data_IF_324988971363
#
_entry.id   IF_324988971363
#
_cell.length_a   1.000
_cell.length_b   1.000
_cell.length_c   1.000
_cell.angle_alpha   90.00
_cell.angle_beta   90.00
_cell.angle_gamma   90.00
#
_symmetry.space_group_name_H-M   'P 1'
#
loop_
_entity.id
_entity.type
_entity.pdbx_description
1 polymer ?
#
# COMPACT_ATOMS: atom_id res chain seq x y z
N UNK A 1 3.70 13.07 0.21
CA UNK A 1 4.16 13.47 -0.54
C UNK A 1 5.31 14.42 -1.46
N UNK A 2 5.47 15.04 -0.50
CA UNK A 2 6.27 16.30 -1.04
C UNK A 2 8.15 15.98 -1.27
N UNK A 3 7.96 14.37 -0.08
CA UNK A 3 9.59 14.29 -0.59
C UNK A 3 9.54 13.42 -1.84
N UNK A 4 8.88 12.84 -2.57
CA UNK A 4 8.99 12.00 -4.02
C UNK A 4 8.82 12.61 -4.98
N UNK A 5 9.46 12.98 -6.17
CA UNK A 5 9.43 14.15 -7.68
C UNK A 5 9.18 15.22 -6.78
N UNK A 6 9.56 15.97 -6.27
CA UNK A 6 9.64 17.30 -5.63
C UNK A 6 8.91 17.53 -5.37
N UNK A 7 7.87 16.27 -4.91
CA UNK A 7 6.40 17.38 -4.51
C UNK A 7 5.53 17.16 -5.52
N UNK A 8 5.95 17.68 -6.56
CA UNK A 8 4.76 17.00 -7.79
C UNK A 8 3.95 15.86 -8.14
N UNK A 9 2.68 15.74 -7.88
CA UNK A 9 2.18 14.43 -7.98
C UNK A 9 1.59 14.50 -9.88
N UNK A 10 1.81 13.60 -10.41
CA UNK A 10 1.36 13.67 -11.33
C UNK A 10 0.18 14.06 -12.02
N UNK A 11 0.13 15.46 -12.85
CA UNK A 11 -0.94 16.43 -13.39
C UNK A 11 -1.68 15.05 -14.14
N UNK A 12 -0.86 14.21 -15.11
CA UNK A 12 -1.63 13.87 -16.50
C UNK A 12 -2.21 12.62 -15.50
N UNK A 13 -3.61 12.51 -14.85
CA UNK A 13 -4.21 11.25 -14.45
C UNK A 13 -4.82 10.41 -15.26
N UNK A 14 -4.73 10.97 -16.64
CA UNK A 14 -5.24 10.43 -18.02
C UNK A 14 -3.90 9.32 -17.96
N UNK A 15 -2.98 9.72 -18.51
CA UNK A 15 -1.87 9.02 -18.72
C UNK A 15 -1.29 7.91 -17.61
N UNK A 16 -1.67 7.88 -16.47
CA UNK A 16 -1.32 7.49 -15.26
C UNK A 16 -2.57 6.13 -15.55
N UNK A 17 -3.40 6.39 -15.47
CA UNK A 17 -4.38 5.86 -15.35
C UNK A 17 -5.02 4.71 -16.40
N UNK A 18 -4.63 5.35 -17.90
CA UNK A 18 -4.80 4.33 -18.84
C UNK A 18 -3.70 3.80 -19.91
N UNK A 19 -2.10 4.65 -19.30
CA UNK A 19 -1.21 4.11 -20.01
C UNK A 19 0.04 3.28 -18.87
N UNK A 20 0.28 3.62 -17.98
CA UNK A 20 0.90 3.09 -17.09
C UNK A 20 0.69 2.33 -15.87
N UNK A 21 -0.47 2.62 -15.49
CA UNK A 21 -1.49 1.23 -14.95
C UNK A 21 -1.20 -0.36 -15.08
N UNK A 22 -1.82 0.10 -16.58
CA UNK A 22 -1.97 -1.30 -16.82
C UNK A 22 -0.42 -1.71 -17.28
N UNK A 23 0.20 -0.65 -17.83
CA UNK A 23 1.48 -1.49 -17.82
C UNK A 23 2.10 -2.22 -16.74
N UNK A 24 2.25 -1.51 -15.33
CA UNK A 24 2.96 -1.97 -14.26
C UNK A 24 1.75 -3.16 -13.65
N UNK A 25 0.60 -3.06 -13.94
CA UNK A 25 -0.36 -4.26 -13.92
C UNK A 25 -0.17 -5.70 -14.74
N UNK A 26 0.31 -5.62 -16.18
CA UNK A 26 0.65 -6.34 -16.79
C UNK A 26 2.08 -7.54 -16.31
N UNK A 27 3.00 -6.34 -16.11
CA UNK A 27 4.41 -6.64 -15.31
C UNK A 27 4.04 -7.43 -14.29
N UNK A 28 3.66 -6.74 -13.39
CA UNK A 28 3.02 -7.55 -11.97
C UNK A 28 2.63 -8.93 -12.33
N UNK A 29 1.28 -9.30 -13.22
CA UNK A 29 0.93 -10.43 -13.64
C UNK A 29 2.13 -11.45 -14.01
N UNK A 30 3.06 -10.98 -15.00
CA UNK A 30 4.07 -12.00 -15.42
C UNK A 30 4.90 -11.88 -14.53
N UNK A 31 5.10 -11.34 -13.44
CA UNK A 31 6.29 -11.87 -12.34
C UNK A 31 5.87 -13.19 -11.54
N UNK A 32 7.49 -14.17 -11.79
CA UNK A 32 7.19 -15.30 -11.28
C UNK A 32 7.90 -14.97 -9.71
N UNK A 33 8.70 -14.17 -9.27
CA UNK A 33 8.91 -13.75 -7.88
C UNK A 33 9.31 -12.05 -7.68
N UNK A 34 8.87 -11.30 -6.98
CA UNK A 34 8.70 -10.02 -6.62
C UNK A 34 8.46 -9.58 -5.08
N UNK A 35 8.84 -8.66 -5.09
CA UNK A 35 7.76 -7.69 -3.66
C UNK A 35 7.61 -6.56 -4.32
N UNK A 36 6.24 -6.43 -4.18
CA UNK A 36 5.62 -5.29 -4.66
C UNK A 36 4.89 -4.80 -2.98
N UNK A 37 5.02 -3.16 -3.64
CA UNK A 37 4.66 -2.49 -2.46
C UNK A 37 3.81 -1.54 -2.85
N UNK A 38 2.74 -1.32 -2.31
CA UNK A 38 1.26 -0.48 -2.93
C UNK A 38 0.59 -0.08 -1.71
N UNK A 39 -0.31 1.26 -1.72
CA UNK A 39 -1.10 1.47 -1.11
C UNK A 39 -2.63 0.96 -1.74
N UNK A 40 -2.53 0.75 -2.81
CA UNK A 40 -3.51 -0.19 -3.41
C UNK A 40 -3.43 -1.31 -4.51
N UNK A 41 -4.54 -1.60 -4.90
CA UNK A 41 -4.09 -3.17 -5.83
C UNK A 41 -5.74 -3.25 -6.49
N UNK A 42 -5.78 -3.77 -7.73
CA UNK A 42 -7.43 -3.76 -8.31
C UNK A 42 -7.37 -5.28 -7.32
N UNK A 43 -8.70 -5.65 -6.84
CA UNK A 43 -8.65 -6.80 -6.19
C UNK A 43 -8.81 -8.09 -6.83
N UNK A 44 -9.34 -7.62 -8.20
CA UNK A 44 -9.04 -9.03 -9.26
C UNK A 44 -7.57 -9.54 -9.22
N UNK A 45 -6.66 -8.20 -9.65
CA UNK A 45 -5.19 -8.58 -9.80
C UNK A 45 -4.61 -8.83 -8.54
N UNK A 46 -5.74 -8.78 -7.30
CA UNK A 46 -4.70 -9.09 -5.89
C UNK A 46 -5.41 -10.75 -6.06
N UNK A 47 -6.69 -11.10 -6.60
CA UNK A 47 -6.76 -12.84 -5.96
C UNK A 47 -5.97 -13.90 -7.75
N UNK A 48 -5.69 -12.89 -8.67
CA UNK A 48 -4.70 -13.29 -9.79
C UNK A 48 -3.28 -13.97 -8.85
N UNK A 49 -2.81 -12.63 -8.12
CA UNK A 49 -1.50 -13.22 -7.53
C UNK A 49 -1.91 -13.75 -6.40
N UNK A 50 -2.86 -14.32 -5.63
CA UNK A 50 -2.97 -15.58 -4.30
C UNK A 50 -2.41 -16.64 -5.37
N UNK A 51 -3.74 -16.50 -6.55
CA UNK A 51 -3.74 -17.79 -7.03
C UNK A 51 -2.18 -18.18 -7.80
N UNK A 52 -1.57 -17.57 -8.01
CA UNK A 52 -0.24 -17.72 -8.45
C UNK A 52 0.77 -17.71 -7.27
N UNK A 53 0.67 -18.30 -6.33
CA UNK A 53 1.18 -18.84 -4.70
C UNK A 53 2.04 -17.07 -4.21
N UNK A 54 0.93 -16.16 -4.23
CA UNK A 54 1.53 -14.47 -4.26
C UNK A 54 1.22 -14.64 -2.70
N UNK A 55 2.00 -13.77 -1.61
CA UNK A 55 1.72 -13.98 0.03
C UNK A 55 1.26 -12.19 -0.13
N UNK A 56 -0.53 -12.01 0.35
CA UNK A 56 -0.53 -10.99 0.34
C UNK A 56 -0.75 -10.39 2.05
N UNK A 57 0.49 -9.54 2.52
CA UNK A 57 0.53 -8.71 3.64
C UNK A 57 0.19 -7.51 3.84
N UNK A 58 -0.63 -7.04 4.57
CA UNK A 58 -1.03 -5.70 5.03
C UNK A 58 -0.19 -5.31 6.46
N UNK A 59 0.12 -4.01 6.26
CA UNK A 59 1.04 -3.14 6.99
C UNK A 59 -0.06 -2.38 7.50
N UNK A 60 -0.55 -2.72 9.11
CA UNK A 60 -1.49 -2.43 9.64
C UNK A 60 -1.33 -1.03 10.57
N UNK A 61 -2.41 -0.69 10.82
CA UNK A 61 -2.30 0.87 11.40
C UNK A 61 -3.34 1.38 12.03
N UNK A 62 -3.77 1.98 13.50
CA UNK A 62 -5.00 2.00 13.76
C UNK A 62 -5.49 3.55 13.10
N UNK A 63 -6.68 4.16 13.51
CA UNK A 63 -6.42 5.25 12.53
C UNK A 63 -6.27 6.47 13.61
N UNK A 64 -6.41 6.63 14.78
CA UNK A 64 -5.65 7.67 15.58
C UNK A 64 -3.93 7.66 15.55
N UNK A 65 -3.35 7.04 15.61
CA UNK A 65 -1.91 6.49 15.08
C UNK A 65 -1.51 7.27 13.70
N UNK A 66 -2.44 6.78 12.98
CA UNK A 66 -2.33 7.31 11.40
C UNK A 66 -2.70 8.69 11.65
N UNK A 67 -3.48 9.49 11.88
CA UNK A 67 -3.90 10.55 12.47
C UNK A 67 -2.75 11.51 13.04
N UNK A 68 -2.00 10.82 14.47
CA UNK A 68 -1.27 11.31 14.60
C UNK A 68 0.28 10.98 14.12
N UNK A 69 0.53 9.90 13.54
CA UNK A 69 1.70 10.42 12.12
C UNK A 69 1.63 11.49 11.09
N UNK A 70 0.29 11.54 10.69
CA UNK A 70 0.19 12.33 9.53
C UNK A 70 0.27 14.15 10.01
N UNK A 71 -0.05 14.23 11.15
CA UNK A 71 -0.13 15.79 11.63
C UNK A 71 1.23 16.02 12.12
N UNK A 72 2.12 15.12 12.34
CA UNK A 72 3.50 14.97 12.80
C UNK A 72 4.30 15.11 11.96
N UNK A 73 3.81 14.86 10.40
CA UNK A 73 4.85 14.66 9.10
C UNK A 73 4.44 16.16 8.09
N UNK A 74 3.19 16.56 8.55
CA UNK A 74 2.94 18.20 7.68
C UNK A 74 3.62 18.98 8.76
N UNK A 75 3.25 18.97 10.35
CA UNK A 75 3.90 20.34 11.12
C UNK A 75 5.99 20.31 10.85
N UNK A 76 6.39 19.10 10.55
CA UNK A 76 8.04 18.92 11.20
C UNK A 76 8.25 18.76 9.62
N UNK A 77 7.58 18.51 8.12
CA UNK A 77 8.38 17.69 7.03
C UNK A 77 7.64 18.67 6.44
N UNK A 78 7.03 18.81 6.45
CA UNK A 78 6.16 19.61 5.11
C UNK A 78 5.13 19.07 4.65
N UNK A 79 4.16 17.71 4.63
CA UNK A 79 3.87 16.69 3.78
C UNK A 79 2.29 17.58 3.70
N UNK A 80 1.96 17.41 2.26
CA UNK A 80 0.33 17.35 2.33
C UNK A 80 -0.81 16.83 3.13
N UNK A 81 -1.59 16.94 4.14
CA UNK A 81 -2.60 15.98 4.45
C UNK A 81 -3.18 14.97 3.91
N UNK A 82 -2.44 13.88 4.42
CA UNK A 82 -3.11 12.60 4.13
C UNK A 82 -4.44 12.25 4.37
N UNK A 83 -5.26 12.57 5.46
CA UNK A 83 -6.78 12.69 6.08
C UNK A 83 -7.80 12.32 4.96
N UNK A 84 -7.44 13.51 3.74
CA UNK A 84 -8.31 13.12 2.55
C UNK A 84 -8.46 12.18 2.03
N UNK A 85 -7.76 11.29 2.34
CA UNK A 85 -7.65 9.94 1.53
C UNK A 85 -7.88 8.25 2.43
N UNK A 86 -7.45 9.28 3.96
CA UNK A 86 -7.35 7.84 5.05
C UNK A 86 -8.63 6.95 4.76
N UNK A 87 -9.71 7.79 4.67
CA UNK A 87 -11.35 7.13 5.07
C UNK A 87 -11.18 5.53 3.85
N UNK A 88 -10.99 5.73 2.50
CA UNK A 88 -11.60 5.08 1.73
C UNK A 88 -10.13 4.32 1.75
N UNK A 89 -8.98 4.89 1.84
CA UNK A 89 -7.74 3.92 2.02
C UNK A 89 -8.10 2.82 2.94
N UNK A 90 -8.36 3.42 4.33
CA UNK A 90 -8.71 1.94 5.25
C UNK A 90 -10.22 1.04 5.03
N UNK A 91 -11.20 1.95 4.24
CA UNK A 91 -11.82 0.72 3.68
C UNK A 91 -11.57 -0.11 2.96
N UNK A 92 -10.98 0.50 1.81
CA UNK A 92 -10.13 -0.60 1.09
C UNK A 92 -9.46 -1.46 1.49
N UNK A 93 -8.67 -1.70 2.39
CA UNK A 93 -7.76 -2.59 2.96
C UNK A 93 -8.90 -3.66 4.22
N UNK A 94 -10.02 -2.96 4.68
CA UNK A 94 -11.05 -3.71 5.62
C UNK A 94 -11.20 -4.57 4.54
N UNK A 95 -11.89 -4.44 3.52
CA UNK A 95 -12.94 -4.74 2.41
C UNK A 95 -11.45 -6.15 1.37
N UNK A 96 -10.30 -6.04 1.32
CA UNK A 96 -9.48 -6.98 0.87
C UNK A 96 -9.10 -8.32 1.93
N UNK A 97 -9.15 -7.47 3.35
CA UNK A 97 -9.24 -8.33 4.31
C UNK A 97 -10.21 -9.63 5.01
N UNK A 98 -11.69 -8.91 4.83
CA UNK A 98 -12.60 -9.34 5.21
C UNK A 98 -13.09 -10.44 3.48
N UNK A 99 -12.71 -9.81 2.56
CA UNK A 99 -12.51 -10.94 1.04
C UNK A 99 -11.40 -12.48 1.73
N UNK A 100 -11.07 -12.27 2.58
CA UNK A 100 -9.55 -13.32 2.78
C UNK A 100 -8.47 -13.29 1.90
N UNK A 101 -8.48 -12.14 1.65
CA UNK A 101 -7.07 -12.02 0.58
C UNK A 101 -5.58 -11.88 1.15
N UNK A 102 -6.20 -11.32 2.43
CA UNK A 102 -4.59 -11.38 3.65
C UNK A 102 -4.18 -12.40 4.11
N UNK A 103 -2.69 -13.16 3.85
CA UNK A 103 -2.33 -13.69 4.46
C UNK A 103 -1.31 -13.58 5.54
N UNK A 104 -0.86 -12.35 6.08
CA UNK A 104 -0.74 -11.93 6.93
C UNK A 104 -0.79 -10.49 7.19
N UNK A 105 -1.38 -10.26 8.49
CA UNK A 105 -1.25 -8.18 9.25
C UNK A 105 0.11 -8.05 10.16
N UNK A 106 0.59 -6.93 9.70
CA UNK A 106 1.84 -6.70 10.95
C UNK A 106 1.29 -5.12 11.04
N UNK A 107 1.23 -5.21 12.04
CA UNK A 107 1.13 -4.34 13.27
C UNK A 107 3.04 -3.04 13.01
N UNK A 108 2.67 -2.01 12.57
CA UNK A 108 3.10 -0.90 11.68
C UNK A 108 3.97 0.17 13.28
N UNK A 109 3.48 0.03 14.56
CA UNK A 109 3.45 0.22 15.55
C UNK A 109 5.19 -0.20 15.68
N UNK A 110 5.51 -1.81 15.66
CA UNK A 110 6.49 -2.81 16.53
C UNK A 110 7.91 -1.92 15.26
N UNK A 111 8.99 -1.79 16.28
CA UNK A 111 10.63 -1.63 15.82
C UNK A 111 10.56 -2.11 14.46
N UNK A 112 11.18 -1.41 13.75
CA UNK A 112 11.30 -1.63 12.03
C UNK A 112 11.68 -3.22 11.69
N UNK A 113 12.86 -3.70 12.98
CA UNK A 113 13.49 -4.65 12.68
C UNK A 113 12.45 -6.16 13.01
N UNK A 114 11.32 -5.71 14.28
CA UNK A 114 10.24 -6.69 14.31
C UNK A 114 9.58 -6.50 13.17
N UNK A 115 9.10 -5.77 12.43
CA UNK A 115 8.24 -5.61 11.02
C UNK A 115 9.04 -6.63 10.36
N UNK A 116 10.12 -6.44 9.93
CA UNK A 116 11.30 -6.96 9.03
C UNK A 116 11.10 -8.46 8.80
N UNK A 117 11.31 -8.98 10.38
CA UNK A 117 11.23 -10.20 11.17
C UNK A 117 9.88 -11.07 10.41
N UNK A 118 8.94 -10.34 10.69
CA UNK A 118 7.22 -10.63 10.49
C UNK A 118 6.99 -10.81 9.41
N UNK A 119 7.96 -9.80 8.11
CA UNK A 119 7.73 -10.15 6.77
C UNK A 119 8.64 -10.90 6.03
N UNK A 120 9.63 -11.59 6.88
CA UNK A 120 10.16 -12.61 6.18
C UNK A 120 10.19 -13.88 6.77
N UNK A 121 9.13 -14.43 7.63
CA UNK A 121 8.73 -14.97 8.37
C UNK A 121 7.20 -16.10 7.62
N UNK A 122 6.90 -14.85 6.88
CA UNK A 122 5.49 -14.99 6.22
C UNK A 122 6.30 -15.76 4.63
N UNK A 123 7.03 -16.09 4.31
CA UNK A 123 7.90 -16.63 3.11
C UNK A 123 8.28 -18.04 3.11
#
# INVERSE_FOLDING_TARGET
>A
FMELNGGEYPQDIEYKEKTLRPKLENKVRQAENMIFLTSYCNPELLKELKSKGFKVIQLVLEMDEFQRRNDRRMKEQGYADANTWAKEAFSFHKEVRDAGLVDKEIDTTLPIKEIVRQVLETY
#
